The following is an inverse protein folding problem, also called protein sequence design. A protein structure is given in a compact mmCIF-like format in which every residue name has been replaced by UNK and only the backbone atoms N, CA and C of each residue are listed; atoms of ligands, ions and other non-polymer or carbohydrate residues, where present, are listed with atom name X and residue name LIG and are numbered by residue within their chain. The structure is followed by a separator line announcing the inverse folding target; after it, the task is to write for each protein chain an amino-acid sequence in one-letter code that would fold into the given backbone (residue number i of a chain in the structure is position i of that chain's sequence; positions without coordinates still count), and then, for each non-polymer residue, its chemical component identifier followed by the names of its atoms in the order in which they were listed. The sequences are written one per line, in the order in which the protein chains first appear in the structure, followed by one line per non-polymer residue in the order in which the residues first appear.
data_IF_183452411334
#
_entry.id   IF_183452411334
#
_cell.length_a   1.000
_cell.length_b   1.000
_cell.length_c   1.000
_cell.angle_alpha   90.00
_cell.angle_beta   90.00
_cell.angle_gamma   90.00
#
_symmetry.space_group_name_H-M   'P 1'
#
loop_
_entity.id
_entity.type
_entity.pdbx_description
1 polymer ?
#
# COMPACT_ATOMS: atom_id res chain seq x y z
N UNK A 1 -9.25 1.93 4.49
CA UNK A 1 -8.14 1.69 3.64
C UNK A 1 -7.40 2.48 2.19
N UNK A 2 -6.81 2.81 2.18
CA UNK A 2 -6.24 3.01 0.82
C UNK A 2 -4.85 2.26 0.26
N UNK A 3 -5.45 0.87 -0.25
CA UNK A 3 -4.76 0.13 -0.31
C UNK A 3 -3.81 0.26 -2.17
N UNK A 4 -2.56 1.23 -2.54
CA UNK A 4 -2.54 1.15 -3.33
C UNK A 4 -1.62 0.36 -4.14
N UNK A 5 -1.04 -0.31 -3.40
CA UNK A 5 -0.58 -1.58 -4.21
C UNK A 5 -1.81 -2.81 -3.89
N UNK A 6 -3.06 -2.83 -3.85
CA UNK A 6 -4.10 -3.50 -3.93
C UNK A 6 -3.84 -4.52 -2.49
N UNK A 7 -4.41 -5.92 -2.58
CA UNK A 7 -4.71 -7.11 -1.54
C UNK A 7 -4.22 -8.23 -2.29
N UNK A 8 -3.95 -8.85 -1.88
CA UNK A 8 -3.59 -10.60 -1.45
C UNK A 8 -5.09 -11.43 -1.45
N UNK A 9 -5.58 -10.76 -0.49
CA UNK A 9 -7.22 -11.21 -0.19
C UNK A 9 -8.23 -11.34 -1.34
N UNK A 10 -8.00 -10.35 -2.37
CA UNK A 10 -8.87 -10.13 -3.62
C UNK A 10 -8.04 -11.05 -4.85
N UNK A 11 -9.11 -11.44 -5.77
CA UNK A 11 -8.74 -11.89 -7.26
C UNK A 11 -9.74 -11.46 -8.30
N UNK A 12 -9.25 -11.19 -8.96
CA UNK A 12 -10.12 -10.95 -10.03
C UNK A 12 -10.03 -11.95 -11.86
N UNK A 13 -10.50 -11.99 -12.60
CA UNK A 13 -10.30 -12.31 -14.30
C UNK A 13 -9.79 -11.13 -14.91
N UNK A 14 -8.47 -11.41 -14.92
CA UNK A 14 -7.55 -10.62 -16.55
C UNK A 14 -8.55 -10.18 -17.26
N UNK A 15 -9.82 -11.03 -17.80
CA UNK A 15 -10.31 -10.84 -19.22
C UNK A 15 -11.60 -10.22 -19.15
N UNK A 16 -12.53 -10.58 -18.20
CA UNK A 16 -13.62 -10.38 -18.02
C UNK A 16 -13.62 -9.47 -16.60
N UNK A 17 -12.71 -9.30 -15.85
CA UNK A 17 -12.90 -8.29 -14.43
C UNK A 17 -13.79 -9.36 -13.05
N UNK A 18 -14.47 -10.43 -13.73
CA UNK A 18 -15.25 -10.95 -12.52
C UNK A 18 -14.53 -11.37 -10.98
N UNK A 19 -14.91 -10.67 -10.67
CA UNK A 19 -14.34 -11.44 -8.64
C UNK A 19 -14.28 -12.79 -8.35
N UNK A 20 -12.88 -12.83 -7.59
CA UNK A 20 -12.97 -14.21 -6.64
C UNK A 20 -12.42 -14.14 -5.32
N UNK A 21 -13.14 -15.12 -4.92
CA UNK A 21 -12.09 -14.74 -3.42
C UNK A 21 -10.61 -15.59 -3.53
N UNK A 22 -9.51 -15.04 -2.40
CA UNK A 22 -8.35 -15.18 -2.50
C UNK A 22 -8.15 -16.51 -2.25
N UNK A 23 -9.08 -17.34 -1.63
CA UNK A 23 -9.06 -18.83 -1.69
C UNK A 23 -9.19 -19.64 -2.86
N UNK A 24 -9.52 -18.62 -4.00
CA UNK A 24 -9.63 -19.72 -5.42
C UNK A 24 -8.53 -19.79 -6.06
N UNK A 25 -7.31 -18.99 -5.80
CA UNK A 25 -5.63 -19.17 -6.27
C UNK A 25 -4.91 -20.28 -5.86
N UNK A 26 -5.34 -20.65 -4.38
CA UNK A 26 -4.66 -22.19 -3.57
C UNK A 26 -5.36 -22.91 -4.23
N UNK A 27 -6.25 -23.58 -4.77
CA UNK A 27 -7.44 -24.87 -5.19
C UNK A 27 -6.72 -25.42 -6.67
N UNK A 28 -5.52 -25.90 -6.77
CA UNK A 28 -5.61 -27.02 -7.61
C UNK A 28 -4.09 -26.67 -8.50
N UNK A 29 -3.61 -27.52 -9.43
CA UNK A 29 -2.14 -26.87 -9.76
C UNK A 29 -2.42 -26.66 -10.85
N UNK A 30 -1.02 -25.90 -11.89
CA UNK A 30 -1.55 -24.64 -12.56
C UNK A 30 -2.12 -23.47 -12.17
N UNK A 31 -2.36 -22.50 -13.73
CA UNK A 31 -2.66 -20.96 -13.43
C UNK A 31 -3.75 -21.65 -13.44
N UNK A 32 -4.68 -20.80 -11.65
CA UNK A 32 -6.09 -20.70 -12.05
C UNK A 32 -7.04 -19.92 -12.96
N UNK A 33 -7.74 -20.85 -13.76
CA UNK A 33 -8.67 -20.05 -14.78
C UNK A 33 -10.17 -19.55 -14.58
N UNK A 34 -10.95 -18.58 -14.92
CA UNK A 34 -12.51 -18.20 -15.07
C UNK A 34 -13.05 -19.04 -15.80
N UNK A 35 -14.31 -19.28 -15.54
CA UNK A 35 -14.84 -19.80 -16.59
C UNK A 35 -15.40 -19.22 -18.53
N UNK A 36 -14.65 -17.96 -18.48
CA UNK A 36 -14.57 -17.25 -20.00
C UNK A 36 -13.13 -17.76 -20.39
N UNK A 37 -12.52 -18.33 -19.58
CA UNK A 37 -10.97 -18.87 -20.10
C UNK A 37 -10.15 -17.62 -19.50
N UNK A 38 -9.80 -17.14 -19.17
CA UNK A 38 -9.09 -16.09 -18.95
C UNK A 38 -8.41 -16.36 -17.12
N UNK A 39 -7.62 -15.70 -17.07
CA UNK A 39 -6.35 -15.71 -16.51
C UNK A 39 -6.79 -15.50 -14.69
N UNK A 40 -6.71 -16.06 -13.66
CA UNK A 40 -7.44 -15.53 -12.63
C UNK A 40 -6.20 -14.75 -11.94
N UNK A 41 -6.00 -13.72 -11.22
CA UNK A 41 -4.91 -13.16 -10.30
C UNK A 41 -5.33 -12.32 -9.50
N UNK A 42 -4.49 -12.01 -8.34
CA UNK A 42 -4.46 -11.62 -7.44
C UNK A 42 -5.08 -10.33 -7.42
N UNK A 43 -5.49 -9.20 -6.56
CA UNK A 43 -5.59 -8.06 -7.01
C UNK A 43 -4.48 -6.97 -6.16
N UNK A 44 -3.35 -7.53 -7.08
CA UNK A 44 -2.12 -6.64 -6.73
C UNK A 44 -1.29 -5.78 -7.92
N UNK A 45 -1.11 -4.56 -7.71
CA UNK A 45 0.09 -4.24 -8.54
C UNK A 45 1.32 -4.67 -8.46
N UNK A 46 1.78 -5.14 -10.02
CA UNK A 46 3.12 -5.92 -9.85
C UNK A 46 4.02 -4.60 -10.43
N UNK A 47 5.12 -5.11 -10.65
CA UNK A 47 6.14 -3.94 -11.54
C UNK A 47 5.79 -3.91 -12.86
N UNK A 48 5.99 -2.33 -13.18
CA UNK A 48 5.68 -1.91 -14.73
C UNK A 48 4.15 -1.48 -14.32
N UNK A 49 2.81 -2.32 -13.88
CA UNK A 49 1.83 -2.25 -13.57
C UNK A 49 1.35 -0.46 -13.14
N UNK A 50 0.71 0.35 -13.74
CA UNK A 50 0.23 1.37 -12.63
C UNK A 50 -0.69 1.57 -11.67
N UNK A 51 -0.40 2.65 -10.58
CA UNK A 51 -1.36 2.40 -9.57
C UNK A 51 -2.83 3.02 -9.99
N UNK A 52 -3.91 2.72 -9.47
CA UNK A 52 -5.50 2.99 -10.00
C UNK A 52 -5.18 4.49 -9.13
N UNK A 53 -5.67 5.63 -10.49
CA UNK A 53 -5.00 6.93 -10.32
C UNK A 53 -6.16 7.78 -9.11
N UNK A 54 -7.47 7.03 -9.10
CA UNK A 54 -8.66 7.36 -8.09
C UNK A 54 -8.01 6.86 -6.40
N UNK A 55 -7.35 5.77 -6.29
CA UNK A 55 -6.55 5.30 -4.87
C UNK A 55 -5.65 6.33 -4.42
N UNK A 56 -5.04 6.82 -5.86
CA UNK A 56 -3.64 7.62 -5.65
C UNK A 56 -4.36 9.26 -5.12
N UNK A 57 -5.22 9.65 -5.74
CA UNK A 57 -6.00 10.86 -5.80
C UNK A 57 -6.70 11.13 -4.72
N UNK A 58 -7.32 9.78 -4.35
CA UNK A 58 -8.05 9.89 -2.35
C UNK A 58 -6.71 10.07 -1.45
N UNK A 59 -5.64 9.29 -1.54
CA UNK A 59 -4.72 9.04 -0.96
C UNK A 59 -3.66 10.62 -0.47
N UNK A 60 -3.52 11.03 -1.98
CA UNK A 60 -2.81 12.52 -1.96
C UNK A 60 -3.72 13.49 -1.25
N UNK A 61 -5.24 13.43 -1.11
CA UNK A 61 -6.36 14.42 -0.61
C UNK A 61 -6.01 14.44 1.08
N UNK A 62 -6.11 12.66 1.36
CA UNK A 62 -6.44 12.55 3.25
C UNK A 62 -5.08 13.00 3.24
N UNK A 63 -3.61 12.95 2.51
CA UNK A 63 -2.46 13.29 3.35
C UNK A 63 -2.88 14.79 3.27
N UNK A 64 -2.60 15.24 2.37
CA UNK A 64 -2.57 17.18 2.05
C UNK A 64 -3.51 17.66 3.47
N UNK A 65 -5.06 16.99 3.62
CA UNK A 65 -5.54 17.28 4.77
C UNK A 65 -5.55 16.90 6.33
N UNK A 66 -4.27 16.07 6.22
CA UNK A 66 -4.47 15.37 7.56
C UNK A 66 -3.10 16.57 8.64
N UNK A 67 -3.54 16.89 9.73
CA UNK A 67 -3.20 17.52 10.77
C UNK A 67 -2.13 16.53 11.56
N UNK A 68 -1.89 15.49 11.51
CA UNK A 68 -0.74 14.55 11.74
C UNK A 68 -0.32 13.73 10.72
N UNK A 69 0.94 13.03 10.24
CA UNK A 69 1.05 12.35 9.26
C UNK A 69 1.56 11.25 10.04
N UNK A 70 1.66 9.68 9.97
CA UNK A 70 1.87 8.84 11.07
C UNK A 70 2.76 7.77 9.71
N UNK A 71 3.78 7.43 9.10
CA UNK A 71 4.31 6.91 8.37
C UNK A 71 5.18 5.91 9.13
N UNK A 72 4.88 4.45 8.93
CA UNK A 72 5.14 3.28 9.39
C UNK A 72 5.93 2.04 8.48
N UNK A 73 6.71 1.30 9.21
CA UNK A 73 7.16 0.23 8.30
C UNK A 73 7.75 0.49 6.39
N UNK A 74 7.78 1.44 6.63
CA UNK A 74 8.66 1.56 4.82
C UNK A 74 10.23 2.29 4.98
N UNK A 75 10.98 1.93 3.58
CA UNK A 75 11.95 2.79 3.71
C UNK A 75 11.49 3.71 2.50
N UNK A 76 10.68 4.68 2.36
CA UNK A 76 10.52 5.68 1.80
C UNK A 76 11.11 5.67 0.31
N UNK A 77 11.99 4.78 0.31
CA UNK A 77 12.43 4.33 -1.46
C UNK A 77 11.92 3.64 -2.38
N UNK A 78 10.65 3.24 -2.12
CA UNK A 78 9.97 2.99 -3.65
C UNK A 78 8.83 4.23 -3.74
N UNK A 79 8.88 3.97 -5.21
CA UNK A 79 8.21 5.47 -5.78
C UNK A 79 7.10 4.58 -6.51
N UNK A 80 5.76 5.35 -6.99
CA UNK A 80 5.70 6.70 -6.36
C UNK A 80 5.13 6.92 -5.08
N UNK A 81 4.80 5.47 -4.23
CA UNK A 81 4.41 5.80 -3.25
C UNK A 81 5.01 6.53 -2.11
N UNK A 82 6.57 6.80 -2.22
CA UNK A 82 7.34 7.47 -1.50
C UNK A 82 7.41 8.55 -1.95
N UNK A 83 6.92 9.17 -2.77
CA UNK A 83 6.47 10.64 -2.99
C UNK A 83 5.42 11.20 -2.56
N UNK A 84 4.46 10.29 -2.12
CA UNK A 84 2.94 10.72 -1.59
C UNK A 84 3.69 11.34 0.06
N UNK A 85 4.81 11.58 0.43
CA UNK A 85 4.96 12.05 1.31
C UNK A 85 5.08 14.23 1.31
N UNK A 86 5.26 14.13 0.48
CA UNK A 86 5.68 15.66 -0.44
C UNK A 86 4.45 16.18 -0.06
N UNK A 87 3.32 15.66 -0.62
CA UNK A 87 1.63 16.65 -0.15
C UNK A 87 1.55 16.26 1.21
N UNK A 88 1.66 16.15 2.07
CA UNK A 88 1.81 16.81 3.38
C UNK A 88 1.84 18.23 3.38
N UNK A 89 1.21 18.85 4.54
CA UNK A 89 0.89 20.49 4.68
C UNK A 89 0.94 20.28 6.11
N UNK A 90 1.08 19.27 6.56
CA UNK A 90 0.92 19.61 8.66
C UNK A 90 2.00 19.96 8.66
N UNK A 91 2.15 20.29 10.19
CA UNK A 91 3.37 20.27 10.99
C UNK A 91 3.66 18.98 12.15
N UNK A 92 3.33 18.35 11.68
CA UNK A 92 3.25 16.93 12.91
C UNK A 92 3.56 15.66 12.32
N UNK A 93 5.07 15.61 11.94
CA UNK A 93 5.55 14.61 11.16
C UNK A 93 5.94 13.04 12.24
N UNK A 94 5.54 11.92 11.98
CA UNK A 94 5.90 11.24 13.08
C UNK A 94 6.58 9.61 11.65
N UNK A 95 7.82 9.44 12.02
CA UNK A 95 8.39 8.29 11.28
C UNK A 95 8.44 7.11 12.17
N UNK A 96 8.05 5.85 12.03
CA UNK A 96 8.28 4.38 12.77
C UNK A 96 8.68 3.39 12.13
N UNK A 97 10.17 3.18 12.10
CA UNK A 97 10.71 2.49 11.15
C UNK A 97 11.81 1.60 11.81
N UNK A 98 12.07 0.69 11.65
CA UNK A 98 13.66 -0.22 11.95
C UNK A 98 14.72 0.51 11.73
N UNK A 99 14.50 1.48 10.21
CA UNK A 99 16.25 1.56 9.78
C UNK A 99 15.47 2.87 9.91
N UNK A 100 16.69 3.74 9.65
CA UNK A 100 16.95 5.34 8.85
C UNK A 100 16.32 5.20 7.74
N UNK A 101 15.53 6.79 7.23
CA UNK A 101 14.92 7.13 6.52
C UNK A 101 15.05 8.28 5.59
N UNK A 102 15.31 8.61 4.30
CA UNK A 102 15.72 9.53 3.98
C UNK A 102 14.97 10.86 4.90
N UNK A 103 14.06 10.75 5.37
CA UNK A 103 13.19 11.71 6.01
C UNK A 103 13.63 11.91 7.19
N UNK A 104 14.03 11.29 7.72
CA UNK A 104 14.27 11.23 9.28
C UNK A 104 14.70 12.80 10.15
N UNK A 105 15.26 13.78 8.80
CA UNK A 105 15.69 15.08 9.35
C UNK A 105 14.73 16.06 8.94
N UNK A 106 13.33 15.60 8.27
CA UNK A 106 12.58 16.19 8.37
C UNK A 106 11.34 16.04 9.79
N UNK A 107 11.58 14.85 10.45
CA UNK A 107 10.17 14.61 10.93
C UNK A 107 10.67 15.20 12.20
N UNK A 108 8.92 15.41 13.08
CA UNK A 108 8.98 15.66 14.06
C UNK A 108 9.60 14.75 15.69
N UNK A 109 9.02 13.49 14.68
CA UNK A 109 9.21 12.37 15.90
C UNK A 109 9.95 11.17 15.31
N UNK A 110 10.97 10.63 15.39
CA UNK A 110 11.59 9.48 14.71
C UNK A 110 11.63 8.45 15.47
N UNK A 111 11.03 7.12 15.33
CA UNK A 111 11.16 5.97 16.42
C UNK A 111 11.78 4.69 15.80
N UNK A 112 12.88 4.09 16.17
CA UNK A 112 13.71 3.20 15.06
C UNK A 112 13.26 1.89 16.23
N UNK A 113 12.00 1.26 15.81
CA UNK A 113 11.13 0.01 16.47
C UNK A 113 10.54 -0.76 15.87
N UNK A 114 9.87 -1.36 15.82
CA UNK A 114 9.06 -2.80 15.35
C UNK A 114 7.71 -1.92 15.43
N UNK A 115 6.89 -1.66 14.72
CA UNK A 115 6.36 -0.96 14.76
C UNK A 115 4.87 -1.20 15.73
N UNK A 116 4.11 -2.76 15.15
CA UNK A 116 3.55 -3.12 16.04
C UNK A 116 4.07 -3.19 17.46
N UNK A 117 4.68 -3.02 18.19
CA UNK A 117 5.30 -2.77 19.18
C UNK A 117 5.49 -1.65 20.18
N UNK A 118 5.18 -0.45 18.81
CA UNK A 118 4.79 0.75 19.03
C UNK A 118 3.17 1.03 19.64
N UNK A 119 2.80 0.23 18.44
CA UNK A 119 1.32 0.43 18.28
C UNK A 119 0.70 -0.41 18.92
N UNK A 120 0.77 -1.36 19.79
CA UNK A 120 0.92 -1.91 21.08
C UNK A 120 0.31 -1.43 22.49
N UNK A 121 1.66 -0.41 22.50
CA UNK A 121 1.44 0.83 23.65
C UNK A 121 0.44 1.72 23.56
N UNK A 122 -0.13 1.96 22.78
CA UNK A 122 -1.56 3.52 22.99
C UNK A 122 -2.92 2.68 22.38
#
# INVERSE_FOLDING_TARGET
VLELHGSILRSYCSACHRPYPADKMNHGEGVPRCICGGVIRPDIVLYEEPLDDRIVSEAIKCISEAEVLIIGGTSLNVYPAAGLINYYRGNKLALVNLSSTPYDSEADLVIHEKIGKVFSQI
#
